data_IF_835988508061
#
_entry.id   IF_835988508061
#
_cell.length_a   1.000
_cell.length_b   1.000
_cell.length_c   1.000
_cell.angle_alpha   90.00
_cell.angle_beta   90.00
_cell.angle_gamma   90.00
#
_symmetry.space_group_name_H-M   'P 1'
#
loop_
_entity.id
_entity.type
_entity.pdbx_description
1 polymer ?
#
# COMPACT_ATOMS: atom_id res chain seq x y z
N UNK A 1 6.63 -1.34 -7.16
CA UNK A 1 5.44 -0.75 -6.35
C UNK A 1 6.27 1.30 -6.78
N UNK A 2 5.13 1.94 -7.79
CA UNK A 2 5.18 3.20 -8.22
C UNK A 2 3.90 3.93 -7.67
N UNK A 3 3.02 3.50 -7.00
CA UNK A 3 1.72 3.77 -6.48
C UNK A 3 1.33 3.40 -5.07
N UNK A 4 0.58 4.39 -4.40
CA UNK A 4 -0.21 3.72 -3.29
C UNK A 4 -1.29 2.28 -3.46
N UNK A 5 -1.60 2.53 -4.77
CA UNK A 5 -2.69 1.69 -5.46
C UNK A 5 -1.56 0.24 -5.39
N UNK A 6 -0.81 0.00 -6.12
CA UNK A 6 0.46 -1.11 -5.97
C UNK A 6 0.64 -1.29 -4.34
N UNK A 7 0.44 -0.40 -3.72
CA UNK A 7 1.46 -1.07 -2.38
C UNK A 7 0.30 -1.55 -1.91
N UNK A 8 -1.10 -1.30 -1.73
CA UNK A 8 -2.24 -1.69 -1.26
C UNK A 8 -2.29 -3.35 -1.68
N UNK A 9 -2.72 -3.09 -2.99
CA UNK A 9 -2.85 -4.76 -3.94
C UNK A 9 -1.83 -5.65 -3.41
N UNK A 10 -0.79 -5.44 -2.97
CA UNK A 10 0.52 -6.36 -3.10
C UNK A 10 0.25 -6.71 -1.67
N UNK A 11 -0.59 -5.79 -0.19
CA UNK A 11 -0.59 -5.71 1.18
C UNK A 11 -2.18 -6.87 0.79
N UNK A 12 -2.70 -6.38 0.21
CA UNK A 12 -3.99 -7.58 0.24
C UNK A 12 -3.56 -8.38 -0.63
N UNK A 13 -2.96 -8.81 -1.16
CA UNK A 13 -2.51 -9.94 -1.46
C UNK A 13 -1.54 -11.19 -0.73
N UNK A 14 -0.84 -10.36 0.38
CA UNK A 14 -0.40 -11.54 1.34
C UNK A 14 0.95 -10.95 1.67
N UNK A 15 2.13 -9.70 0.87
CA UNK A 15 2.22 -8.91 1.42
C UNK A 15 2.79 -8.66 2.62
N UNK A 16 3.51 -8.88 3.66
CA UNK A 16 4.02 -8.37 4.93
C UNK A 16 4.56 -6.81 5.12
N UNK A 17 4.92 -6.70 4.02
CA UNK A 17 5.61 -5.49 3.72
C UNK A 17 5.78 -5.51 2.00
N UNK A 18 6.41 -3.85 1.70
CA UNK A 18 6.48 -3.66 0.39
C UNK A 18 7.60 -2.61 -0.04
N UNK A 19 8.48 -2.49 -0.76
CA UNK A 19 9.58 -1.67 -1.28
C UNK A 19 9.29 -0.72 -2.35
N UNK A 20 10.23 0.54 -1.99
CA UNK A 20 9.67 1.81 -3.10
C UNK A 20 11.56 1.79 -3.39
N UNK A 21 11.61 1.76 -4.82
CA UNK A 21 13.42 2.17 -5.34
C UNK A 21 13.05 2.85 -6.52
N UNK A 22 12.93 2.16 -7.49
CA UNK A 22 12.70 2.83 -8.75
C UNK A 22 12.29 4.11 -8.62
N UNK A 23 10.59 4.05 -8.12
CA UNK A 23 9.78 5.07 -8.31
C UNK A 23 10.62 6.65 -7.62
N UNK A 24 11.12 6.49 -7.03
CA UNK A 24 12.24 7.63 -6.05
C UNK A 24 12.95 8.05 -7.09
N UNK A 25 13.99 7.34 -8.24
CA UNK A 25 14.63 8.25 -9.20
C UNK A 25 13.85 9.19 -9.95
N UNK A 26 12.36 9.15 -10.00
CA UNK A 26 11.66 9.65 -11.28
C UNK A 26 10.67 10.43 -10.15
N UNK A 27 10.82 10.40 -8.72
CA UNK A 27 9.83 11.58 -7.99
C UNK A 27 10.34 10.85 -6.54
N UNK A 28 11.49 11.88 -6.47
CA UNK A 28 11.57 11.64 -4.51
C UNK A 28 10.91 11.94 -3.42
N UNK A 29 9.28 12.35 -4.08
CA UNK A 29 8.52 12.55 -3.27
C UNK A 29 7.77 11.27 -2.75
N UNK A 30 7.51 10.54 -4.22
CA UNK A 30 6.69 9.30 -4.30
C UNK A 30 6.35 8.44 -2.78
N UNK A 31 7.24 8.11 -1.91
CA UNK A 31 7.33 7.19 -1.12
C UNK A 31 6.29 8.16 -0.08
N UNK A 32 6.19 9.49 -0.18
CA UNK A 32 5.06 10.39 0.98
C UNK A 32 3.57 10.00 0.47
N UNK A 33 3.38 10.10 -0.95
CA UNK A 33 2.18 10.00 -1.61
C UNK A 33 1.83 9.10 -1.78
N UNK A 34 2.74 7.60 -1.85
CA UNK A 34 2.56 6.48 -1.22
C UNK A 34 2.03 6.40 0.09
N UNK A 35 2.44 6.94 0.66
CA UNK A 35 1.92 6.13 2.42
C UNK A 35 0.34 6.85 2.76
N UNK A 36 0.61 8.46 2.21
CA UNK A 36 -0.68 9.36 2.20
C UNK A 36 -1.81 8.36 1.43
N UNK A 37 -2.02 8.04 0.04
CA UNK A 37 -2.59 7.17 -0.50
C UNK A 37 -2.63 5.80 0.40
N UNK A 38 -2.41 5.53 1.06
CA UNK A 38 -2.57 4.12 1.92
C UNK A 38 -3.44 4.32 3.16
N UNK A 39 -2.63 5.45 3.36
CA UNK A 39 -3.54 6.47 4.50
C UNK A 39 -5.24 6.18 4.45
N UNK A 40 -4.97 7.33 3.01
CA UNK A 40 -6.76 7.69 2.57
C UNK A 40 -7.56 6.62 2.49
N UNK A 41 -6.78 5.07 1.77
CA UNK A 41 -7.21 4.33 1.57
C UNK A 41 -8.11 3.50 2.63
N UNK A 42 -7.15 3.17 3.79
CA UNK A 42 -7.77 2.99 4.84
C UNK A 42 -8.66 3.45 5.44
N UNK A 43 -8.83 4.90 6.17
CA UNK A 43 -9.86 5.54 6.07
C UNK A 43 -10.79 5.33 5.42
N UNK A 44 -10.70 5.72 4.35
CA UNK A 44 -12.25 5.44 3.34
C UNK A 44 -12.94 3.53 3.21
N UNK A 45 -12.13 2.89 3.83
CA UNK A 45 -12.43 1.28 3.89
C UNK A 45 -12.47 0.90 4.70
N UNK A 46 -12.64 1.63 6.27
CA UNK A 46 -12.39 1.39 8.11
C UNK A 46 -11.62 0.55 8.34
N UNK A 47 -10.43 0.37 8.07
CA UNK A 47 -9.43 -0.27 8.23
C UNK A 47 -8.74 0.23 9.65
N UNK A 48 -8.29 -0.56 10.68
CA UNK A 48 -7.36 0.50 11.80
C UNK A 48 -6.20 0.16 12.05
N UNK A 49 -5.80 -0.97 11.08
CA UNK A 49 -4.39 -1.60 10.72
C UNK A 49 -4.35 -1.65 9.78
N UNK A 50 -2.99 -1.78 9.27
CA UNK A 50 -2.47 -2.12 7.73
C UNK A 50 -2.32 -4.14 7.77
N UNK A 51 -2.22 -4.80 9.01
CA UNK A 51 -2.74 -5.88 9.51
C UNK A 51 -3.82 -6.65 8.80
N UNK A 52 -5.00 -5.66 8.99
CA UNK A 52 -6.26 -6.42 8.88
C UNK A 52 -6.18 -6.26 7.23
N UNK A 53 -5.62 -5.94 6.24
CA UNK A 53 -5.20 -5.89 5.01
C UNK A 53 -4.96 -7.08 4.73
N UNK A 54 -3.76 -7.41 5.10
CA UNK A 54 -2.80 -8.29 4.89
C UNK A 54 -3.25 -9.52 4.10
N UNK A 55 -3.19 -10.22 3.16
CA UNK A 55 -3.98 -11.35 2.77
C UNK A 55 -5.23 -11.41 2.63
N UNK A 56 -6.31 -10.23 2.24
CA UNK A 56 -7.12 -10.13 2.23
C UNK A 56 -8.05 -10.89 1.00
N UNK A 57 -7.42 -10.31 0.05
CA UNK A 57 -7.89 -10.81 -1.75
C UNK A 57 -8.10 -12.67 -1.32
N UNK A 58 -7.26 -13.30 -0.50
CA UNK A 58 -6.65 -14.61 -0.62
C UNK A 58 -8.35 -15.88 0.04
N UNK A 59 -9.51 -14.84 0.12
CA UNK A 59 -10.63 -15.74 0.50
C UNK A 59 -11.15 -16.72 -0.38
N UNK A 60 -11.00 -17.71 0.33
CA UNK A 60 -11.58 -18.88 -0.50
C UNK A 60 -13.21 -18.94 -0.35
#
# INVERSE_FOLDING_TARGET
IASAGDAIEFIMAGASAVQVGTATFADPQSMLSIIEGMARFMEQNGFSSLKDMIGIANVR
#
